data_IF_145450210504
#
_entry.id   IF_145450210504
#
_cell.length_a   1.000
_cell.length_b   1.000
_cell.length_c   1.000
_cell.angle_alpha   90.00
_cell.angle_beta   90.00
_cell.angle_gamma   90.00
#
_symmetry.space_group_name_H-M   'P 1'
#
loop_
_entity.id
_entity.type
_entity.pdbx_description
1 polymer ?
#
# COMPACT_ATOMS: atom_id res chain seq x y z
N UNK A 1 -11.05 -16.50 -27.93
CA UNK A 1 -11.11 -16.45 -26.55
C UNK A 1 -10.51 -15.34 -25.35
N UNK A 2 -11.49 -15.12 -24.88
CA UNK A 2 -11.36 -13.88 -23.74
C UNK A 2 -10.50 -14.33 -22.76
N UNK A 3 -9.06 -13.58 -22.44
CA UNK A 3 -7.99 -14.18 -21.38
C UNK A 3 -8.64 -13.69 -20.10
N UNK A 4 -8.27 -14.93 -19.19
CA UNK A 4 -9.16 -14.97 -17.45
C UNK A 4 -8.85 -13.79 -16.92
N UNK A 5 -7.99 -13.19 -16.83
CA UNK A 5 -7.11 -11.53 -16.18
C UNK A 5 -8.06 -10.63 -16.84
N UNK A 6 -8.38 -10.96 -17.81
CA UNK A 6 -9.21 -8.94 -18.44
C UNK A 6 -10.99 -9.55 -17.27
N UNK A 7 -11.64 -10.39 -17.40
CA UNK A 7 -12.79 -10.60 -17.25
C UNK A 7 -13.13 -10.76 -15.81
N UNK A 8 -11.80 -11.37 -15.34
CA UNK A 8 -12.17 -11.51 -13.78
C UNK A 8 -11.80 -10.18 -12.86
N UNK A 9 -11.87 -9.22 -13.29
CA UNK A 9 -11.50 -7.53 -12.94
C UNK A 9 -13.65 -7.27 -12.61
N UNK A 10 -14.07 -7.84 -13.53
CA UNK A 10 -15.55 -7.30 -13.31
C UNK A 10 -16.76 -8.27 -13.31
N UNK A 11 -15.62 -9.63 -13.67
CA UNK A 11 -16.82 -10.76 -12.85
C UNK A 11 -17.19 -10.82 -11.56
N UNK A 12 -18.35 -10.80 -11.13
CA UNK A 12 -18.85 -10.51 -9.63
C UNK A 12 -20.02 -11.36 -9.24
N UNK A 13 -20.60 -11.69 -10.33
CA UNK A 13 -22.19 -12.38 -10.21
C UNK A 13 -21.89 -13.86 -10.36
N UNK A 14 -22.08 -15.04 -10.10
CA UNK A 14 -22.35 -16.29 -10.72
C UNK A 14 -23.17 -16.81 -11.85
N UNK A 15 -24.00 -15.59 -12.52
CA UNK A 15 -24.21 -16.30 -13.71
C UNK A 15 -23.69 -15.40 -15.21
N UNK A 16 -22.37 -14.43 -14.80
CA UNK A 16 -21.44 -13.91 -15.62
C UNK A 16 -21.25 -14.89 -16.46
N UNK A 17 -20.82 -14.61 -17.65
CA UNK A 17 -20.93 -15.31 -19.13
C UNK A 17 -19.93 -14.60 -20.37
N UNK A 18 -18.98 -15.63 -21.01
CA UNK A 18 -18.26 -15.32 -22.09
C UNK A 18 -19.36 -15.98 -23.56
N UNK A 19 -19.42 -15.80 -24.46
CA UNK A 19 -19.65 -16.33 -25.75
C UNK A 19 -18.83 -15.73 -27.14
N UNK A 20 -19.08 -16.64 -27.89
CA UNK A 20 -18.43 -16.34 -29.45
C UNK A 20 -19.68 -16.79 -30.22
N UNK A 21 -19.32 -15.50 -31.36
CA UNK A 21 -20.13 -15.71 -32.13
C UNK A 21 -19.04 -16.12 -33.53
N UNK A 22 -19.63 -17.10 -34.22
CA UNK A 22 -18.62 -17.77 -35.74
C UNK A 22 -18.86 -16.50 -36.57
N UNK A 23 -18.99 -15.65 -36.96
CA UNK A 23 -18.73 -14.87 -37.78
C UNK A 23 -17.83 -13.29 -37.06
N UNK A 24 -16.65 -13.29 -37.30
CA UNK A 24 -16.44 -12.57 -37.52
C UNK A 24 -15.97 -11.18 -38.23
N UNK A 25 -16.35 -10.08 -37.84
CA UNK A 25 -16.11 -8.75 -38.40
C UNK A 25 -17.70 -8.07 -38.34
N UNK A 26 -17.84 -7.07 -39.54
CA UNK A 26 -19.04 -6.27 -38.98
C UNK A 26 -20.37 -7.04 -39.51
N UNK A 27 -21.50 -6.61 -39.22
CA UNK A 27 -22.57 -7.02 -39.94
C UNK A 27 -23.40 -6.20 -40.57
N UNK A 28 -24.00 -6.56 -41.70
CA UNK A 28 -24.74 -5.96 -42.52
C UNK A 28 -25.45 -5.36 -42.60
N UNK A 29 -26.01 -5.39 -41.03
CA UNK A 29 -27.57 -4.39 -40.31
C UNK A 29 -27.28 -4.98 -39.16
N UNK A 30 -27.68 -4.46 -37.79
CA UNK A 30 -27.66 -4.53 -36.29
C UNK A 30 -28.39 -5.45 -36.55
N UNK A 31 -27.74 -6.83 -35.50
CA UNK A 31 -28.27 -7.61 -35.08
C UNK A 31 -29.06 -7.47 -33.68
N UNK A 32 -30.16 -8.31 -32.79
CA UNK A 32 -30.86 -7.85 -31.58
C UNK A 32 -30.07 -9.53 -30.89
N UNK A 33 -29.23 -9.24 -30.14
CA UNK A 33 -29.29 -10.33 -28.97
C UNK A 33 -29.95 -10.72 -27.90
N UNK A 34 -31.01 -11.16 -27.43
CA UNK A 34 -31.87 -11.59 -26.31
C UNK A 34 -30.83 -12.37 -25.31
N UNK A 35 -30.72 -11.92 -24.46
CA UNK A 35 -30.18 -13.32 -23.34
C UNK A 35 -31.60 -12.88 -22.53
N UNK A 36 -31.73 -14.52 -22.00
CA UNK A 36 -32.48 -14.96 -21.20
C UNK A 36 -31.46 -15.37 -19.56
N UNK A 37 -31.77 -14.37 -18.83
CA UNK A 37 -31.09 -14.44 -17.56
C UNK A 37 -31.60 -15.04 -16.43
N UNK A 38 -30.93 -15.37 -15.26
CA UNK A 38 -31.54 -15.99 -14.02
C UNK A 38 -31.89 -14.83 -13.43
N UNK A 39 -33.79 -15.55 -12.76
CA UNK A 39 -34.17 -14.71 -11.71
C UNK A 39 -33.83 -13.86 -10.79
N UNK A 40 -32.46 -14.23 -10.32
CA UNK A 40 -31.44 -12.80 -9.56
C UNK A 40 -31.02 -11.85 -10.07
N UNK A 41 -30.80 -12.01 -11.53
CA UNK A 41 -30.22 -10.41 -12.31
C UNK A 41 -31.86 -9.86 -12.36
N UNK A 42 -32.55 -10.20 -12.35
CA UNK A 42 -33.81 -9.04 -12.54
C UNK A 42 -33.80 -8.03 -11.92
N UNK A 43 -33.74 -6.63 -12.68
CA UNK A 43 -33.35 -5.08 -12.54
C UNK A 43 -32.16 -4.75 -12.03
N UNK A 44 -31.02 -5.74 -12.79
CA UNK A 44 -29.41 -5.47 -12.30
C UNK A 44 -29.13 -4.72 -14.08
N UNK A 45 -27.85 -4.35 -14.06
CA UNK A 45 -27.27 -4.21 -14.94
C UNK A 45 -27.08 -4.66 -15.37
N UNK A 46 -27.25 -5.41 -17.04
CA UNK A 46 -25.96 -6.36 -17.78
C UNK A 46 -25.39 -5.69 -18.61
N UNK A 47 -23.94 -5.94 -18.42
CA UNK A 47 -22.84 -5.15 -18.85
C UNK A 47 -22.36 -6.36 -20.48
N UNK A 48 -22.89 -5.83 -21.20
CA UNK A 48 -22.01 -6.35 -22.53
C UNK A 48 -20.31 -5.62 -23.24
N UNK A 49 -19.50 -6.81 -23.10
CA UNK A 49 -18.11 -6.39 -23.16
C UNK A 49 -17.88 -6.83 -24.67
N UNK A 50 -17.35 -6.42 -25.59
CA UNK A 50 -16.63 -6.76 -26.79
C UNK A 50 -14.90 -7.19 -26.44
N UNK A 51 -13.99 -8.31 -27.02
CA UNK A 51 -13.06 -8.35 -26.48
C UNK A 51 -12.60 -8.22 -28.38
N UNK A 52 -11.53 -6.88 -27.77
CA UNK A 52 -10.76 -6.12 -29.05
C UNK A 52 -9.77 -7.09 -28.84
N UNK A 53 -9.18 -8.31 -29.83
CA UNK A 53 -8.30 -9.38 -30.31
C UNK A 53 -6.53 -8.34 -30.58
N UNK A 54 -6.63 -6.98 -31.73
CA UNK A 54 -5.95 -6.80 -32.00
C UNK A 54 -5.52 -5.52 -30.76
N UNK A 55 -5.92 -5.21 -29.72
CA UNK A 55 -5.60 -4.22 -28.76
C UNK A 55 -5.32 -5.25 -27.05
N UNK A 56 -5.95 -6.34 -27.21
CA UNK A 56 -5.72 -7.35 -26.28
C UNK A 56 -6.50 -6.85 -24.70
N UNK A 57 -7.63 -5.75 -24.78
CA UNK A 57 -8.70 -5.30 -24.09
C UNK A 57 -9.88 -5.68 -23.97
N UNK A 58 -10.64 -5.61 -23.23
CA UNK A 58 -12.09 -5.98 -23.38
C UNK A 58 -12.88 -4.71 -23.10
N UNK A 59 -13.75 -3.74 -23.72
CA UNK A 59 -14.97 -2.82 -23.92
C UNK A 59 -15.88 -2.81 -23.61
N UNK A 60 -16.43 -2.48 -22.11
CA UNK A 60 -17.58 -2.55 -22.47
C UNK A 60 -18.60 -1.69 -23.20
N UNK A 61 -19.45 -1.74 -24.39
CA UNK A 61 -20.26 -1.46 -25.52
C UNK A 61 -21.37 -1.40 -25.16
N UNK A 62 -21.64 -1.83 -24.34
CA UNK A 62 -23.24 -1.80 -24.12
C UNK A 62 -23.86 -2.17 -22.38
N UNK A 63 -24.86 -0.95 -22.04
CA UNK A 63 -25.16 -1.38 -20.88
C UNK A 63 -26.86 -1.31 -20.58
N UNK A 64 -27.52 -2.42 -20.41
CA UNK A 64 -29.27 -2.66 -20.48
C UNK A 64 -29.39 -3.38 -19.11
N UNK A 65 -30.89 -2.57 -18.68
CA UNK A 65 -31.43 -3.32 -17.25
C UNK A 65 -32.11 -4.04 -17.72
N UNK A 66 -32.19 -5.30 -17.36
CA UNK A 66 -32.75 -7.08 -16.89
C UNK A 66 -34.09 -6.70 -16.60
N UNK A 67 -34.65 -6.91 -17.50
CA UNK A 67 -36.12 -6.73 -17.93
C UNK A 67 -36.98 -7.92 -16.97
N UNK A 68 -37.83 -7.51 -15.69
CA UNK A 68 -38.37 -8.06 -14.92
C UNK A 68 -39.51 -9.17 -15.39
N UNK A 69 -39.77 -10.27 -14.58
CA UNK A 69 -40.75 -11.22 -14.98
C UNK A 69 -41.96 -10.82 -15.18
N UNK A 70 -42.83 -9.70 -15.29
CA UNK A 70 -43.82 -9.05 -15.61
C UNK A 70 -44.39 -8.85 -17.06
N UNK A 71 -42.94 -8.81 -17.86
CA UNK A 71 -43.42 -8.05 -19.22
C UNK A 71 -43.03 -9.79 -19.90
N UNK A 72 -42.23 -10.44 -19.77
CA UNK A 72 -41.87 -12.03 -20.03
C UNK A 72 -41.54 -12.87 -19.01
N UNK A 73 -42.19 -14.02 -19.11
CA UNK A 73 -42.50 -14.61 -17.76
C UNK A 73 -40.99 -15.08 -17.46
N UNK A 74 -39.79 -14.70 -17.92
CA UNK A 74 -38.31 -14.69 -17.76
C UNK A 74 -38.07 -13.93 -17.68
N UNK A 75 -36.96 -12.83 -16.43
CA UNK A 75 -35.97 -12.06 -17.01
C UNK A 75 -35.17 -12.03 -18.03
N UNK A 76 -34.86 -11.09 -19.04
CA UNK A 76 -34.05 -10.64 -20.15
C UNK A 76 -33.10 -9.17 -20.44
N UNK A 77 -31.96 -9.80 -21.17
CA UNK A 77 -31.59 -8.65 -21.19
C UNK A 77 -31.93 -8.45 -23.08
N UNK A 78 -31.75 -7.36 -23.89
CA UNK A 78 -31.60 -7.29 -25.40
C UNK A 78 -30.77 -6.07 -25.60
N UNK A 79 -29.53 -7.06 -26.56
CA UNK A 79 -28.13 -6.21 -26.75
C UNK A 79 -28.61 -5.81 -28.44
N UNK A 80 -27.72 -4.85 -29.03
CA UNK A 80 -27.86 -4.58 -30.42
C UNK A 80 -26.52 -4.65 -30.71
N UNK A 81 -25.63 -5.76 -31.49
CA UNK A 81 -24.53 -6.03 -32.11
C UNK A 81 -24.63 -5.77 -33.25
N UNK A 82 -23.60 -5.05 -33.47
CA UNK A 82 -23.21 -4.26 -34.83
C UNK A 82 -21.80 -5.50 -35.64
N UNK A 83 -20.98 -6.02 -34.77
CA UNK A 83 -20.17 -7.33 -35.66
C UNK A 83 -19.66 -8.18 -34.15
N UNK A 84 -19.33 -8.98 -35.03
CA UNK A 84 -19.33 -10.82 -34.37
C UNK A 84 -17.92 -10.70 -33.53
N UNK A 85 -17.61 -11.27 -32.44
CA UNK A 85 -16.85 -11.83 -32.17
C UNK A 85 -16.52 -12.44 -30.33
N UNK A 86 -15.69 -12.26 -29.66
CA UNK A 86 -15.90 -12.81 -28.36
C UNK A 86 -16.43 -12.06 -27.62
N UNK A 87 -17.32 -12.09 -26.67
CA UNK A 87 -18.39 -11.46 -26.17
C UNK A 87 -18.30 -11.76 -24.52
N UNK A 88 -18.29 -11.30 -23.33
CA UNK A 88 -18.73 -11.47 -22.37
C UNK A 88 -19.78 -10.57 -21.57
N UNK A 89 -20.65 -10.87 -20.52
CA UNK A 89 -21.99 -10.50 -20.73
C UNK A 89 -21.46 -10.30 -18.75
N UNK A 90 -21.55 -8.92 -17.76
CA UNK A 90 -21.48 -9.15 -16.46
C UNK A 90 -22.54 -8.49 -16.47
N UNK A 91 -23.38 -8.93 -15.05
CA UNK A 91 -24.66 -8.41 -14.45
C UNK A 91 -23.80 -8.22 -13.15
N UNK A 92 -24.32 -6.59 -12.87
CA UNK A 92 -24.06 -6.10 -11.36
C UNK A 92 -25.13 -4.99 -11.23
N UNK A 93 -25.17 -4.50 -10.10
CA UNK A 93 -26.03 -3.23 -9.90
C UNK A 93 -25.65 -1.26 -10.82
N UNK A 94 -24.32 -1.65 -11.26
CA UNK A 94 -24.13 -0.16 -11.96
C UNK A 94 -23.41 -0.45 -13.29
N UNK A 95 -23.84 0.15 -14.14
CA UNK A 95 -23.21 0.49 -15.55
C UNK A 95 -21.99 0.84 -15.93
N UNK A 96 -21.48 -0.31 -16.68
CA UNK A 96 -20.24 0.14 -16.89
C UNK A 96 -19.94 0.32 -17.79
N UNK A 97 -20.68 1.20 -18.65
CA UNK A 97 -20.49 1.52 -20.30
C UNK A 97 -19.28 2.30 -20.49
N UNK A 98 -18.90 2.61 -21.71
CA UNK A 98 -17.53 3.13 -21.68
C UNK A 98 -15.89 2.39 -20.84
N UNK A 99 -16.35 1.52 -20.23
CA UNK A 99 -15.23 1.13 -19.63
C UNK A 99 -14.22 -0.13 -20.02
N UNK A 100 -13.07 0.15 -20.40
CA UNK A 100 -12.10 -0.57 -20.99
C UNK A 100 -11.07 -1.35 -20.17
N UNK A 101 -11.27 -2.84 -20.12
CA UNK A 101 -10.29 -3.17 -19.43
C UNK A 101 -8.99 -4.14 -19.94
N UNK A 102 -7.51 -3.38 -18.96
CA UNK A 102 -6.44 -4.16 -19.50
C UNK A 102 -6.06 -5.03 -19.30
N UNK A 103 -5.45 -6.16 -19.87
CA UNK A 103 -4.68 -7.10 -19.14
C UNK A 103 -3.84 -7.57 -17.94
N UNK A 104 -3.26 -5.62 -18.01
CA UNK A 104 -2.56 -5.43 -16.93
C UNK A 104 -3.20 -5.31 -15.56
N UNK A 105 -4.32 -5.32 -15.67
CA UNK A 105 -5.45 -4.95 -14.32
C UNK A 105 -5.50 -3.53 -14.48
N UNK A 106 -5.44 -3.04 -15.40
CA UNK A 106 -6.04 -1.50 -14.98
C UNK A 106 -7.36 -1.39 -15.63
N UNK A 107 -7.84 -0.32 -15.51
CA UNK A 107 -9.50 0.03 -16.16
C UNK A 107 -9.49 1.48 -16.31
N UNK A 108 -9.76 2.11 -17.48
CA UNK A 108 -10.09 3.08 -17.89
C UNK A 108 -11.28 3.69 -19.15
N UNK A 109 -11.99 4.68 -18.97
CA UNK A 109 -13.15 5.23 -19.35
C UNK A 109 -12.44 5.42 -20.53
N UNK A 110 -13.49 5.71 -21.39
CA UNK A 110 -13.71 5.81 -23.12
C UNK A 110 -12.83 6.87 -23.62
N UNK A 111 -12.34 7.71 -22.56
CA UNK A 111 -11.19 8.56 -23.09
C UNK A 111 -9.77 8.72 -22.26
N UNK A 112 -10.09 7.22 -21.76
CA UNK A 112 -8.33 7.04 -21.41
C UNK A 112 -7.93 7.41 -19.88
N UNK A 113 -9.02 8.10 -19.24
CA UNK A 113 -8.40 8.30 -18.09
C UNK A 113 -8.62 7.07 -17.19
N UNK A 114 -7.74 6.65 -15.87
CA UNK A 114 -7.40 5.65 -15.16
C UNK A 114 -8.63 5.36 -14.05
N UNK A 115 -9.42 4.63 -14.22
CA UNK A 115 -10.21 4.87 -13.26
C UNK A 115 -9.84 3.32 -12.22
N UNK A 116 -8.64 2.15 -12.53
CA UNK A 116 -8.20 2.13 -11.56
C UNK A 116 -6.66 1.57 -12.11
N UNK A 117 -5.56 1.99 -10.99
CA UNK A 117 -4.60 1.41 -11.90
C UNK A 117 -4.18 0.41 -12.31
N UNK A 118 -2.89 0.07 -12.77
CA UNK A 118 -2.59 -1.71 -13.41
C UNK A 118 -1.75 -2.40 -11.96
N UNK A 119 -1.79 -3.34 -11.87
CA UNK A 119 -1.36 -4.35 -10.92
C UNK A 119 0.16 -4.23 -11.24
N UNK A 120 1.06 -4.29 -9.67
CA UNK A 120 1.99 -4.23 -9.44
C UNK A 120 3.09 -5.34 -9.42
N UNK A 121 4.56 -5.09 -8.94
CA UNK A 121 5.15 -6.42 -8.43
C UNK A 121 6.29 -5.98 -7.37
N UNK A 122 6.50 -6.60 -6.69
CA UNK A 122 7.86 -6.46 -5.83
C UNK A 122 8.74 -6.93 -7.05
N UNK A 123 9.64 -5.87 -7.32
CA UNK A 123 11.18 -6.44 -8.25
C UNK A 123 12.07 -6.66 -7.35
N UNK A 124 12.43 -5.92 -6.62
CA UNK A 124 13.54 -6.00 -5.61
C UNK A 124 13.47 -5.95 -3.85
N UNK A 125 13.76 -6.04 -2.80
CA UNK A 125 14.99 -5.49 -1.61
C UNK A 125 15.43 -5.95 -0.97
N UNK A 126 16.10 -4.78 -0.23
CA UNK A 126 17.56 -4.96 0.34
C UNK A 126 16.80 -4.57 2.07
N UNK A 127 17.97 -5.50 2.78
CA UNK A 127 17.98 -5.37 4.44
C UNK A 127 19.53 -4.56 4.89
N UNK A 128 19.21 -3.41 5.70
CA UNK A 128 20.31 -2.92 6.13
C UNK A 128 20.11 -3.06 7.46
N UNK A 129 20.38 -4.19 8.30
CA UNK A 129 20.15 -4.38 9.51
C UNK A 129 18.85 -4.82 9.86
N UNK A 130 18.18 -4.12 10.23
CA UNK A 130 16.65 -4.12 10.75
C UNK A 130 15.95 -2.88 9.96
N UNK A 131 15.81 -2.86 8.92
CA UNK A 131 15.55 -1.47 7.87
C UNK A 131 15.08 -2.43 6.68
N UNK A 132 14.18 -2.47 6.30
CA UNK A 132 14.06 -3.34 5.07
C UNK A 132 13.42 -2.16 3.99
N UNK A 133 14.05 -2.21 2.71
CA UNK A 133 13.73 -1.30 1.41
C UNK A 133 12.82 -2.49 0.61
N UNK A 134 11.92 -1.90 0.49
CA UNK A 134 11.22 -2.99 -1.17
C UNK A 134 11.03 -1.77 -2.47
N UNK A 135 11.22 -2.05 -3.59
CA UNK A 135 10.79 -1.41 -4.55
C UNK A 135 9.84 -2.41 -5.28
N UNK A 136 9.17 -1.85 -5.76
CA UNK A 136 8.22 -1.99 -7.23
C UNK A 136 9.02 -2.29 -8.89
N UNK A 137 8.47 -3.42 -9.09
CA UNK A 137 8.54 -2.15 -10.59
C UNK A 137 7.88 -0.88 -11.47
N UNK A 138 8.68 -0.62 -12.34
CA UNK A 138 8.69 0.59 -12.97
C UNK A 138 7.55 0.47 -13.81
N UNK A 139 7.04 1.63 -14.32
CA UNK A 139 5.78 1.66 -15.53
C UNK A 139 4.69 0.76 -15.21
N UNK A 140 4.23 0.83 -13.72
CA UNK A 140 2.66 0.74 -13.57
C UNK A 140 1.70 1.65 -13.66
N UNK A 141 0.86 1.77 -15.00
CA UNK A 141 -0.14 2.55 -15.87
C UNK A 141 -1.17 2.81 -14.64
N UNK A 142 -1.37 4.36 -14.50
CA UNK A 142 -2.27 4.65 -13.96
C UNK A 142 -1.93 5.06 -12.60
N UNK A 143 -0.84 4.56 -12.31
CA UNK A 143 -0.50 4.71 -10.69
C UNK A 143 -0.15 6.01 -10.38
N UNK A 144 -0.69 6.96 -9.62
CA UNK A 144 -0.38 8.00 -8.53
C UNK A 144 0.54 7.60 -7.51
N UNK A 145 0.53 6.44 -6.86
CA UNK A 145 0.87 5.79 -5.78
C UNK A 145 0.96 4.44 -5.31
N UNK A 146 1.42 4.22 -3.93
CA UNK A 146 1.57 3.01 -3.87
C UNK A 146 1.59 2.65 -2.01
N UNK A 147 0.77 1.55 -1.66
CA UNK A 147 0.62 1.08 -0.37
C UNK A 147 1.57 -0.24 -0.24
N UNK A 148 2.34 0.04 0.97
CA UNK A 148 3.05 -0.94 1.72
C UNK A 148 2.89 -1.55 2.89
N UNK A 149 2.85 -2.46 2.88
CA UNK A 149 1.95 -3.32 4.65
C UNK A 149 3.10 -4.25 4.24
N UNK A 150 3.56 -4.84 5.90
CA UNK A 150 4.42 -5.63 6.73
C UNK A 150 3.96 -6.06 7.70
N UNK A 151 4.11 -7.12 8.11
CA UNK A 151 3.27 -8.06 9.11
C UNK A 151 4.18 -9.28 9.92
N UNK A 152 4.16 -9.90 10.61
CA UNK A 152 4.75 -11.24 11.10
C UNK A 152 4.02 -12.48 10.68
N UNK A 153 2.13 -12.17 10.54
CA UNK A 153 1.52 -12.78 9.99
C UNK A 153 1.52 -13.22 7.92
N UNK A 154 1.24 -14.16 7.58
CA UNK A 154 1.69 -15.09 5.81
C UNK A 154 0.21 -14.14 5.74
N UNK A 155 -1.30 -14.41 6.69
CA UNK A 155 -2.38 -14.70 6.06
C UNK A 155 -3.28 -12.54 6.14
N UNK A 156 -1.75 -12.20 6.38
CA UNK A 156 -2.30 -10.59 6.73
C UNK A 156 -3.10 -10.29 5.25
N UNK A 157 -3.07 -10.24 4.86
CA UNK A 157 -3.89 -9.65 3.23
C UNK A 157 -5.39 -10.13 3.88
N UNK A 158 -5.66 -11.58 3.69
CA UNK A 158 -7.06 -11.66 4.22
C UNK A 158 -7.71 -11.20 5.56
N UNK A 159 -6.85 -10.72 6.62
CA UNK A 159 -6.91 -10.07 7.87
C UNK A 159 -7.17 -9.36 7.64
N UNK A 160 -6.40 -8.48 6.83
CA UNK A 160 -6.27 -6.49 6.83
C UNK A 160 -5.35 -6.51 7.88
N UNK A 161 -4.68 -7.31 8.94
CA UNK A 161 -3.97 -6.55 9.63
C UNK A 161 -2.58 -6.60 10.09
N UNK A 162 -2.14 -5.47 9.87
CA UNK A 162 -0.23 -5.32 9.49
C UNK A 162 0.14 -4.42 10.31
N UNK A 163 1.80 -5.12 10.73
CA UNK A 163 2.42 -4.33 11.69
C UNK A 163 3.03 -2.66 11.56
N UNK A 164 3.13 -2.42 10.07
CA UNK A 164 3.55 -1.29 8.95
C UNK A 164 2.66 -1.27 8.20
N UNK A 165 2.17 0.10 8.09
CA UNK A 165 1.81 0.38 6.25
C UNK A 165 2.56 1.58 6.02
N UNK A 166 2.83 2.10 4.50
CA UNK A 166 3.79 2.92 3.94
C UNK A 166 2.81 3.12 2.84
N UNK A 167 2.66 4.38 2.78
CA UNK A 167 2.18 4.77 1.56
C UNK A 167 2.96 5.84 0.77
N UNK A 168 3.18 6.06 0.02
CA UNK A 168 4.48 6.41 -1.41
C UNK A 168 3.34 7.07 -2.69
N UNK A 169 3.58 8.52 -2.72
CA UNK A 169 3.08 9.25 -3.80
C UNK A 169 4.30 9.11 -4.60
N UNK A 170 3.98 8.62 -6.08
CA UNK A 170 5.14 8.87 -7.08
C UNK A 170 6.14 8.03 -7.23
N UNK A 171 6.47 6.94 -6.05
CA UNK A 171 7.71 6.60 -5.73
C UNK A 171 7.31 5.37 -5.72
N UNK A 172 7.51 4.20 -6.63
CA UNK A 172 7.31 3.19 -6.12
C UNK A 172 8.27 2.13 -5.52
N UNK A 173 8.38 2.57 -4.05
CA UNK A 173 9.59 2.21 -2.78
C UNK A 173 8.90 2.50 -1.63
N UNK A 174 9.55 2.12 -0.65
CA UNK A 174 9.07 1.75 0.89
C UNK A 174 10.08 1.32 1.36
N UNK A 175 10.26 2.11 2.59
CA UNK A 175 11.20 1.77 3.67
C UNK A 175 10.47 1.23 5.04
N UNK A 176 10.66 -0.06 5.40
CA UNK A 176 10.64 -0.50 7.08
C UNK A 176 11.59 -0.06 7.85
N UNK A 177 11.39 0.09 9.07
CA UNK A 177 12.46 0.40 10.06
C UNK A 177 11.79 -0.43 11.42
N UNK A 178 13.19 -0.59 11.78
CA UNK A 178 13.23 -1.23 13.26
C UNK A 178 12.37 -2.68 13.64
N UNK A 179 12.90 -3.04 12.32
CA UNK A 179 12.15 -4.30 12.16
C UNK A 179 12.68 -5.54 13.37
N UNK A 180 11.76 -5.95 13.95
CA UNK A 180 12.37 -7.09 14.96
C UNK A 180 12.87 -8.73 14.05
N UNK A 181 13.85 -9.07 14.82
CA UNK A 181 14.33 -10.70 14.42
C UNK A 181 12.83 -11.52 14.54
N UNK A 182 13.49 -12.21 13.20
CA UNK A 182 12.69 -13.30 12.68
C UNK A 182 11.88 -13.24 11.33
N UNK A 183 10.74 -13.75 11.01
CA UNK A 183 9.87 -13.74 9.76
C UNK A 183 9.28 -12.56 10.01
N UNK A 184 9.29 -12.24 8.39
CA UNK A 184 8.45 -11.07 7.99
C UNK A 184 7.43 -11.28 6.84
N UNK A 185 6.82 -10.66 6.70
CA UNK A 185 5.53 -10.73 5.20
C UNK A 185 5.29 -9.68 4.50
N UNK A 186 5.76 -9.13 3.42
CA UNK A 186 5.88 -7.92 2.86
C UNK A 186 4.75 -8.21 1.40
N UNK A 187 3.68 -7.05 1.56
CA UNK A 187 2.78 -6.92 0.08
C UNK A 187 2.92 -5.18 -0.52
N UNK A 188 2.54 -4.84 -1.46
CA UNK A 188 2.29 -3.89 -1.95
C UNK A 188 1.35 -3.91 -3.19
N UNK A 189 0.94 -2.28 -2.99
CA UNK A 189 -0.60 -2.24 -4.37
C UNK A 189 -0.62 -0.82 -5.12
N UNK A 190 -0.37 -0.83 -6.21
CA UNK A 190 -0.46 0.76 -6.76
C UNK A 190 -2.13 1.20 -6.56
N UNK A 191 -2.29 2.61 -6.69
CA UNK A 191 -3.24 3.62 -6.71
C UNK A 191 -3.31 4.27 -7.51
N UNK A 192 -4.66 5.16 -7.41
CA UNK A 192 -5.23 6.71 -8.08
C UNK A 192 -6.65 6.96 -7.60
N UNK A 193 -6.28 8.35 -7.66
CA UNK A 193 -7.64 8.86 -6.55
C UNK A 193 -8.64 9.14 -7.79
N UNK A 194 -9.97 8.58 -7.16
CA UNK A 194 -11.33 8.82 -7.98
C UNK A 194 -11.64 10.52 -8.13
N UNK A 195 -12.45 11.03 -8.45
CA UNK A 195 -13.29 12.18 -8.63
C UNK A 195 -13.32 12.93 -6.95
N UNK A 196 -13.57 12.08 -6.17
CA UNK A 196 -14.05 12.41 -4.40
C UNK A 196 -12.81 12.52 -3.90
N UNK A 197 -11.58 11.83 -4.36
CA UNK A 197 -10.09 11.81 -3.33
C UNK A 197 -9.94 10.85 -2.69
N UNK A 198 -11.24 9.70 -2.99
CA UNK A 198 -10.47 8.37 -2.81
C UNK A 198 -9.74 7.51 -3.63
N UNK A 199 -9.17 6.83 -2.46
CA UNK A 199 -7.73 5.64 -3.76
C UNK A 199 -8.41 4.71 -3.80
N UNK A 200 -8.54 4.20 -5.55
CA UNK A 200 -8.97 3.36 -6.12
C UNK A 200 -7.87 2.57 -5.94
N UNK A 201 -7.63 1.12 -5.92
CA UNK A 201 -6.65 0.09 -5.17
C UNK A 201 -6.43 -1.01 -6.68
N UNK A 202 -5.01 -1.37 -7.39
CA UNK A 202 -4.68 -2.26 -8.07
C UNK A 202 -4.77 -3.40 -6.87
N UNK A 203 -4.38 -4.12 -7.55
CA UNK A 203 -4.34 -5.83 -7.23
C UNK A 203 -2.89 -5.59 -5.98
N UNK A 204 -2.78 -6.71 -4.48
CA UNK A 204 -1.73 -6.49 -4.25
C UNK A 204 -0.82 -7.69 -4.76
N UNK A 205 0.41 -7.33 -4.56
CA UNK A 205 1.39 -8.22 -5.24
C UNK A 205 1.26 -9.63 -4.23
N UNK A 206 1.53 -10.45 -4.64
CA UNK A 206 2.27 -11.84 -4.20
C UNK A 206 2.99 -11.27 -2.87
N UNK A 207 2.36 -11.70 -2.17
CA UNK A 207 3.32 -12.07 -0.30
C UNK A 207 5.08 -12.27 -0.53
N UNK A 208 6.04 -11.92 -0.24
CA UNK A 208 6.90 -12.15 -0.28
C UNK A 208 7.41 -12.45 1.60
N UNK A 209 8.05 -13.20 1.67
CA UNK A 209 8.97 -13.95 2.85
C UNK A 209 10.42 -12.98 2.72
N UNK A 210 10.31 -12.81 4.37
CA UNK A 210 11.56 -11.82 4.29
C UNK A 210 11.82 -12.04 5.38
N UNK A 211 13.42 -12.44 5.92
CA UNK A 211 13.73 -12.78 7.27
C UNK A 211 14.70 -11.86 7.69
N UNK A 212 15.01 -11.04 8.84
CA UNK A 212 15.68 -10.23 10.10
C UNK A 212 16.57 -11.01 10.79
N UNK A 213 17.41 -10.95 10.60
CA UNK A 213 18.50 -11.69 11.48
C UNK A 213 18.88 -10.77 12.72
N UNK A 214 19.01 -9.61 12.64
CA UNK A 214 19.55 -8.99 13.98
C UNK A 214 18.60 -8.64 14.75
N UNK A 215 19.10 -8.39 15.82
CA UNK A 215 18.23 -8.45 17.41
C UNK A 215 18.18 -6.54 17.19
N UNK A 216 16.76 -6.29 16.95
CA UNK A 216 16.71 -4.49 17.38
C UNK A 216 16.50 -4.56 19.28
N UNK A 217 16.96 -3.27 19.65
CA UNK A 217 16.70 -3.16 20.89
C UNK A 217 15.49 -2.45 21.25
N UNK A 218 15.24 -2.54 22.51
CA UNK A 218 13.66 -1.55 22.90
C UNK A 218 13.79 -0.20 22.49
N UNK A 219 13.12 0.46 22.80
CA UNK A 219 12.62 1.70 22.94
C UNK A 219 13.10 1.96 24.32
N UNK A 220 14.02 3.15 24.10
CA UNK A 220 14.01 3.93 25.74
C UNK A 220 12.73 5.10 26.06
N UNK A 221 12.15 5.30 27.72
CA UNK A 221 11.68 6.01 27.58
C UNK A 221 12.44 7.29 28.46
N UNK A 222 12.63 8.63 28.27
CA UNK A 222 13.05 9.59 29.16
C UNK A 222 12.41 9.60 31.00
N UNK A 223 12.74 9.49 31.77
CA UNK A 223 11.99 9.74 32.46
C UNK A 223 11.83 10.98 33.82
N UNK A 224 13.56 11.93 33.34
CA UNK A 224 13.61 13.02 33.82
C UNK A 224 14.70 13.96 33.00
N UNK A 225 14.50 15.23 33.22
CA UNK A 225 15.35 16.56 32.99
C UNK A 225 15.63 17.28 33.81
N UNK A 226 16.54 17.21 34.51
CA UNK A 226 16.94 18.11 35.21
C UNK A 226 18.07 19.13 34.53
N UNK A 227 17.72 20.54 35.13
CA UNK A 227 18.06 21.82 34.31
C UNK A 227 19.14 22.72 35.61
N UNK A 228 20.48 22.37 35.68
CA UNK A 228 21.21 23.36 36.97
C UNK A 228 21.78 24.36 35.68
N UNK A 229 21.31 25.56 35.95
CA UNK A 229 22.20 26.51 34.99
C UNK A 229 22.32 26.19 33.48
N UNK A 230 23.63 26.14 33.07
CA UNK A 230 23.90 25.58 31.48
C UNK A 230 23.97 23.89 31.64
N UNK A 231 23.73 22.88 32.82
CA UNK A 231 23.78 21.87 32.83
C UNK A 231 22.31 20.98 32.78
N UNK A 232 22.25 20.55 31.65
CA UNK A 232 21.44 19.54 31.13
C UNK A 232 21.89 17.83 31.66
N UNK A 233 21.16 17.43 32.34
CA UNK A 233 20.99 15.60 33.14
C UNK A 233 20.36 15.20 32.31
N UNK A 234 19.59 14.07 31.56
CA UNK A 234 18.72 13.68 31.21
C UNK A 234 19.14 11.79 31.49
N UNK A 235 17.61 11.28 32.03
CA UNK A 235 17.57 10.20 32.64
C UNK A 235 16.74 9.49 31.76
N UNK A 236 16.32 8.20 31.88
CA UNK A 236 15.99 7.60 30.96
C UNK A 236 16.02 5.93 30.86
N UNK A 237 15.58 5.32 30.60
CA UNK A 237 14.99 4.17 30.84
C UNK A 237 16.02 2.68 30.37
N UNK A 238 16.58 2.04 31.77
CA UNK A 238 16.90 0.63 31.03
C UNK A 238 16.13 0.06 29.99
N UNK A 239 16.90 -0.62 28.72
CA UNK A 239 16.60 -1.03 27.77
C UNK A 239 16.55 -2.65 27.68
N UNK A 240 15.72 -3.56 26.91
CA UNK A 240 15.94 -4.89 27.07
C UNK A 240 17.14 -5.08 25.63
N UNK A 241 18.11 -6.03 25.57
CA UNK A 241 18.83 -6.07 23.83
C UNK A 241 19.54 -4.81 23.88
N UNK A 242 19.86 -3.63 24.88
CA UNK A 242 20.76 -2.84 24.68
C UNK A 242 21.68 -2.66 25.04
N UNK A 243 22.74 -2.34 24.02
CA UNK A 243 24.34 -2.48 24.26
C UNK A 243 25.06 -1.24 24.83
N UNK A 244 23.97 0.27 25.00
CA UNK A 244 24.23 1.33 25.07
C UNK A 244 23.19 1.90 24.40
N UNK A 245 23.49 3.21 24.61
CA UNK A 245 22.71 4.68 24.09
C UNK A 245 22.91 5.73 23.32
N UNK A 246 22.15 6.27 22.46
CA UNK A 246 22.28 7.69 22.15
C UNK A 246 21.50 8.91 22.33
N UNK A 247 22.05 9.80 23.06
CA UNK A 247 21.30 11.03 23.41
C UNK A 247 21.45 12.15 22.27
N UNK A 248 20.24 12.98 21.59
CA UNK A 248 20.92 13.61 20.67
C UNK A 248 19.36 15.04 21.90
N UNK A 249 20.52 16.24 21.58
CA UNK A 249 19.70 17.70 21.70
C UNK A 249 19.83 18.54 20.75
N UNK A 250 18.88 18.83 20.67
CA UNK A 250 19.11 20.32 19.79
C UNK A 250 17.82 21.38 20.28
N UNK A 251 18.31 22.11 19.30
CA UNK A 251 17.26 23.69 19.77
C UNK A 251 16.02 23.97 18.93
N UNK A 252 16.43 22.79 17.82
CA UNK A 252 15.35 23.15 16.51
C UNK A 252 15.30 21.39 16.40
N UNK A 253 14.09 20.88 15.87
CA UNK A 253 13.73 19.71 15.59
C UNK A 253 13.36 19.53 13.98
N UNK A 254 13.18 18.01 13.29
CA UNK A 254 12.98 17.96 11.83
C UNK A 254 11.48 16.62 12.58
N UNK A 255 11.02 16.12 11.06
CA UNK A 255 10.01 14.85 11.52
C UNK A 255 11.26 14.28 10.05
N UNK A 256 10.76 13.50 9.99
CA UNK A 256 11.53 12.29 8.90
C UNK A 256 11.45 10.68 9.31
N UNK A 257 10.71 10.43 8.16
CA UNK A 257 10.18 8.97 8.27
C UNK A 257 9.19 8.21 9.80
N UNK A 258 8.11 9.59 10.17
CA UNK A 258 7.29 9.14 10.97
C UNK A 258 7.96 9.25 12.22
N UNK A 259 8.99 10.11 12.66
CA UNK A 259 9.70 9.97 13.38
C UNK A 259 10.13 11.65 14.16
N UNK A 260 9.77 12.29 15.00
CA UNK A 260 10.10 13.77 15.65
C UNK A 260 11.53 13.66 16.30
N UNK A 261 12.52 13.81 15.97
CA UNK A 261 14.14 14.25 16.74
C UNK A 261 14.48 15.53 16.49
N UNK A 262 15.11 15.88 17.50
CA UNK A 262 16.15 17.04 17.46
C UNK A 262 16.88 17.16 16.83
N UNK A 263 17.02 18.43 15.68
CA UNK A 263 18.29 19.09 14.64
C UNK A 263 19.43 18.84 15.37
N UNK A 264 20.49 17.91 15.57
CA UNK A 264 21.85 17.90 16.34
C UNK A 264 22.76 18.97 16.52
N UNK A 265 22.70 19.61 17.68
CA UNK A 265 23.49 20.36 18.53
C UNK A 265 24.64 19.94 19.46
N UNK A 266 24.01 18.92 20.38
CA UNK A 266 24.98 17.99 20.97
C UNK A 266 24.02 16.13 20.63
N UNK A 267 25.37 15.76 20.89
CA UNK A 267 25.43 14.18 20.64
C UNK A 267 26.40 13.58 21.92
N UNK A 268 25.32 12.80 22.56
CA UNK A 268 26.09 11.56 23.90
C UNK A 268 25.96 10.17 23.05
N UNK A 269 26.97 9.24 23.58
CA UNK A 269 26.43 7.69 23.21
C UNK A 269 27.38 7.35 24.49
N UNK A 270 26.65 6.37 25.21
CA UNK A 270 27.08 5.81 26.34
C UNK A 270 27.14 3.86 25.79
N UNK A 271 28.36 3.64 26.61
CA UNK A 271 28.19 2.35 26.34
C UNK A 271 27.70 1.69 27.54
N UNK A 272 27.51 0.76 27.83
CA UNK A 272 27.06 -0.50 28.82
C UNK A 272 25.33 0.14 28.76
N UNK A 273 24.28 -1.46 28.93
CA UNK A 273 22.94 -1.66 29.24
C UNK A 273 22.54 -0.31 30.50
N UNK A 274 23.57 -0.42 31.56
CA UNK A 274 22.64 0.03 32.48
C UNK A 274 23.06 1.83 32.92
N UNK A 275 23.99 2.11 31.94
CA UNK A 275 24.09 3.75 31.87
C UNK A 275 22.70 4.22 31.76
N UNK A 276 21.81 4.81 32.35
CA UNK A 276 20.43 5.29 32.42
C UNK A 276 20.96 6.88 32.50
N UNK A 277 21.71 7.64 32.34
CA UNK A 277 21.89 9.08 32.70
C UNK A 277 23.01 9.82 32.39
N UNK A 278 22.83 10.89 31.34
CA UNK A 278 23.73 11.50 30.91
C UNK A 278 23.62 12.96 31.42
N UNK A 279 24.45 13.57 30.93
CA UNK A 279 24.99 14.83 31.21
C UNK A 279 25.33 16.01 30.16
N UNK A 280 24.83 16.84 30.17
CA UNK A 280 25.45 17.41 28.76
C UNK A 280 25.85 19.29 29.86
N UNK A 281 27.06 19.63 29.63
CA UNK A 281 27.21 21.10 29.99
C UNK A 281 27.33 21.59 28.83
N UNK A 282 27.35 23.20 29.38
CA UNK A 282 27.72 24.41 28.40
C UNK A 282 26.29 24.33 27.24
N UNK A 283 25.25 23.79 27.82
CA UNK A 283 24.38 24.03 26.84
C UNK A 283 23.85 25.43 26.90
N UNK A 284 23.45 26.68 26.20
CA UNK A 284 23.49 27.74 25.94
C UNK A 284 21.81 27.51 26.22
N UNK A 285 21.26 29.30 27.09
CA UNK A 285 20.14 29.71 27.27
C UNK A 285 19.11 29.37 26.12
N UNK A 286 17.71 28.69 26.42
CA UNK A 286 16.98 28.83 25.00
C UNK A 286 16.08 27.64 25.22
N UNK A 287 15.24 27.64 24.45
CA UNK A 287 14.55 26.19 24.25
C UNK A 287 15.42 24.79 23.33
N UNK A 288 15.28 23.59 24.35
CA UNK A 288 15.81 22.35 23.77
C UNK A 288 14.64 21.55 23.66
N UNK A 289 14.81 20.68 22.82
CA UNK A 289 14.45 19.27 22.52
C UNK A 289 15.46 17.93 22.80
N UNK A 290 15.33 16.84 23.43
CA UNK A 290 16.20 15.91 23.63
C UNK A 290 14.97 14.75 23.36
N UNK A 291 15.99 13.47 22.52
CA UNK A 291 15.24 12.18 22.61
C UNK A 291 16.76 11.36 22.87
N UNK A 292 16.33 10.05 23.04
CA UNK A 292 17.36 8.85 23.82
C UNK A 292 16.56 7.73 22.26
N UNK A 293 17.86 7.13 22.47
CA UNK A 293 17.57 5.45 21.58
C UNK A 293 18.54 4.78 21.72
N UNK A 294 18.09 3.57 22.10
CA UNK A 294 19.12 2.19 22.30
C UNK A 294 20.09 1.92 21.14
N UNK A 295 20.76 1.27 21.40
CA UNK A 295 21.67 0.59 20.17
C UNK A 295 22.57 -0.63 20.94
N UNK A 296 22.15 -1.55 19.78
CA UNK A 296 22.75 -2.88 19.89
C UNK A 296 23.80 -2.97 19.27
N UNK A 297 24.91 -4.21 19.22
CA UNK A 297 25.63 -4.76 18.34
C UNK A 297 26.42 -5.77 18.91
N UNK A 298 27.03 -6.80 18.28
CA UNK A 298 26.88 -8.25 18.34
C UNK A 298 28.73 -8.15 18.81
N UNK A 299 29.20 -7.03 18.54
CA UNK A 299 30.70 -6.94 18.48
C UNK A 299 31.06 -5.97 18.12
N UNK A 300 32.30 -5.14 19.03
CA UNK A 300 32.85 -3.59 18.60
C UNK A 300 32.95 -3.15 17.05
N UNK A 301 33.45 -3.78 16.14
CA UNK A 301 33.45 -3.71 14.78
C UNK A 301 32.35 -3.61 14.23
N UNK A 302 31.07 -4.23 14.48
CA UNK A 302 29.56 -4.10 13.91
C UNK A 302 29.15 -2.81 13.68
N UNK A 303 28.35 -2.65 13.29
CA UNK A 303 27.39 -1.45 12.89
C UNK A 303 26.28 -1.45 14.14
N UNK A 304 25.94 -0.40 14.43
CA UNK A 304 24.87 -0.80 15.64
C UNK A 304 23.41 -1.04 15.26
N UNK A 305 22.74 -1.35 15.57
CA UNK A 305 21.18 -1.60 15.27
C UNK A 305 20.41 -0.58 16.09
N UNK A 306 19.81 0.18 15.62
CA UNK A 306 18.76 1.28 16.64
C UNK A 306 17.66 0.78 17.07
N UNK A 307 17.45 1.30 18.31
CA UNK A 307 15.53 1.01 18.46
C UNK A 307 14.83 2.30 18.14
N UNK A 308 13.55 2.98 17.56
CA UNK A 308 12.86 4.31 17.78
C UNK A 308 13.38 4.75 18.50
N UNK A 309 13.41 6.43 18.25
CA UNK A 309 13.53 7.67 19.33
C UNK A 309 12.56 7.38 19.86
N UNK A 310 12.95 7.87 21.40
CA UNK A 310 11.69 8.38 22.61
C UNK A 310 10.76 8.91 21.82
N UNK A 311 9.84 9.12 22.61
CA UNK A 311 9.18 10.41 22.29
C UNK A 311 10.21 11.86 22.48
N UNK A 312 9.55 13.03 22.14
CA UNK A 312 10.81 13.92 22.13
C UNK A 312 10.00 14.79 23.44
N UNK A 313 10.84 14.93 24.21
CA UNK A 313 10.92 16.15 25.31
C UNK A 313 11.47 17.84 25.17
N UNK A 314 10.75 18.34 25.54
CA UNK A 314 10.87 19.97 25.28
C UNK A 314 11.24 20.30 27.01
N UNK A 315 12.27 21.34 26.79
CA UNK A 315 12.84 21.65 27.74
C UNK A 315 13.43 23.04 28.02
N UNK A 316 13.80 23.95 28.86
CA UNK A 316 14.06 25.47 28.88
C UNK A 316 15.52 25.61 29.40
N UNK A 317 16.88 26.03 28.97
CA UNK A 317 17.70 26.53 30.03
C UNK A 317 17.34 27.74 30.37
N UNK A 318 18.03 28.09 31.79
CA UNK A 318 17.72 29.42 32.40
C UNK A 318 19.73 29.96 32.50
N UNK A 319 19.57 31.36 32.64
CA UNK A 319 20.87 31.32 33.05
C UNK A 319 21.56 30.91 33.88
#
# INVERSE_FOLDING_TARGET
YIPAALYSLISTNQNDFGFHLERSGAFDFPAVLSVKADASCAGLMANLFWYDVENGVLQCIQTVTVGGAFERSIPYADFTLSKGQDYFIAFGTESLNGRVIHTDGSITDENGAYLRPANTKISSHSIDRNKLTVKLSKGCAGAQGYDFVISKKSNMLQTGKFSQTVSSTGKPQASFRYLAKGTWYVAARSWVLDAQGNKVYGSWTKIKKIKITVVTPQQPKIRNITVKGNTVTVTYTKCKNATGYEILLGNKYKTSAGEKYPVKKHLKRTEGKNTVTVTFTNVKKGNWYVTVRSWNRTSKNKSRVYSPYSTMKKFKTKK
#
